data_IF_647865442123
#
_entry.id   IF_647865442123
#
_cell.length_a   1.000
_cell.length_b   1.000
_cell.length_c   1.000
_cell.angle_alpha   90.00
_cell.angle_beta   90.00
_cell.angle_gamma   90.00
#
_symmetry.space_group_name_H-M   'P 1'
#
loop_
_entity.id
_entity.type
_entity.pdbx_description
1 polymer ?
#
# COMPACT_ATOMS: atom_id res chain seq x y z
N UNK A 1 8.95 6.06 -26.12
CA UNK A 1 7.79 4.86 -26.62
C UNK A 1 6.88 5.80 -25.36
N UNK A 2 5.75 6.51 -25.90
CA UNK A 2 4.94 7.62 -25.28
C UNK A 2 3.58 6.61 -24.70
N UNK A 3 3.55 7.01 -23.02
CA UNK A 3 2.76 5.67 -22.28
C UNK A 3 1.49 6.54 -22.68
N UNK A 4 0.42 5.42 -23.68
CA UNK A 4 -0.95 6.39 -23.59
C UNK A 4 -1.73 6.23 -22.48
N UNK A 5 -2.76 7.20 -21.87
CA UNK A 5 -3.66 7.33 -20.97
C UNK A 5 -4.75 5.62 -21.15
N UNK A 6 -4.87 5.08 -19.62
CA UNK A 6 -5.41 4.24 -18.96
C UNK A 6 -6.70 4.71 -18.45
N UNK A 7 -7.87 3.60 -18.57
CA UNK A 7 -9.17 4.30 -18.18
C UNK A 7 -9.00 3.32 -16.74
N UNK A 8 -9.69 3.94 -15.36
CA UNK A 8 -9.67 3.10 -14.36
C UNK A 8 -10.52 2.19 -14.52
N UNK A 9 -10.23 1.06 -14.98
CA UNK A 9 -11.24 -0.06 -14.63
C UNK A 9 -10.14 -1.12 -14.31
N UNK A 10 -10.60 -2.24 -13.90
CA UNK A 10 -9.66 -3.79 -13.63
C UNK A 10 -9.03 -3.78 -15.20
N UNK A 11 -7.99 -4.15 -14.77
CA UNK A 11 -7.20 -4.71 -15.78
C UNK A 11 -6.91 -6.62 -15.92
N UNK A 12 -8.04 -6.43 -17.40
CA UNK A 12 -8.09 -8.14 -17.56
C UNK A 12 -7.19 -8.70 -17.49
N UNK A 13 -6.13 -8.17 -18.80
CA UNK A 13 -4.88 -8.66 -18.87
C UNK A 13 -4.02 -9.33 -17.53
N UNK A 14 -3.93 -10.28 -17.24
CA UNK A 14 -3.08 -10.90 -15.67
C UNK A 14 -1.53 -10.28 -16.26
N UNK A 15 -1.07 -10.53 -17.50
CA UNK A 15 0.74 -9.79 -17.10
C UNK A 15 0.58 -8.60 -17.28
N UNK A 16 -0.19 -7.83 -17.81
CA UNK A 16 -0.38 -5.95 -17.16
C UNK A 16 -0.88 -5.85 -16.35
N UNK A 17 -1.56 -6.27 -15.67
CA UNK A 17 -2.19 -6.37 -14.32
C UNK A 17 -0.63 -6.71 -13.05
N UNK A 18 -0.26 -7.68 -13.53
CA UNK A 18 0.73 -7.81 -12.18
C UNK A 18 1.72 -6.52 -12.69
N UNK A 19 2.17 -6.26 -13.57
CA UNK A 19 3.39 -5.13 -14.28
C UNK A 19 3.20 -3.69 -13.62
N UNK A 20 1.82 -4.02 -13.73
CA UNK A 20 1.10 -2.53 -13.27
C UNK A 20 0.65 -2.68 -11.67
N UNK A 21 0.47 -3.25 -10.68
CA UNK A 21 0.36 -3.66 -9.67
C UNK A 21 1.69 -3.08 -8.64
N UNK A 22 2.94 -4.09 -9.68
CA UNK A 22 4.06 -3.41 -8.84
C UNK A 22 4.34 -1.96 -8.77
N UNK A 23 4.25 -1.41 -10.33
CA UNK A 23 4.57 -0.23 -10.28
C UNK A 23 3.84 0.63 -9.69
N UNK A 24 2.37 1.17 -9.66
CA UNK A 24 1.65 1.41 -8.77
C UNK A 24 2.17 1.37 -7.08
N UNK A 25 1.75 0.52 -6.67
CA UNK A 25 2.11 0.59 -5.36
C UNK A 25 3.28 0.85 -4.90
N UNK A 26 4.74 0.55 -5.41
CA UNK A 26 5.82 1.31 -5.41
C UNK A 26 5.48 2.51 -5.58
N UNK A 27 4.86 3.84 -6.98
CA UNK A 27 4.74 4.58 -6.88
C UNK A 27 3.84 5.36 -5.27
N UNK A 28 2.30 4.26 -5.15
CA UNK A 28 1.83 4.86 -3.79
C UNK A 28 3.14 4.86 -2.57
N UNK A 29 3.71 3.80 -2.31
CA UNK A 29 4.51 3.75 -0.71
C UNK A 29 5.54 5.17 -0.89
N UNK A 30 5.82 5.83 -1.84
CA UNK A 30 6.82 6.54 -2.38
C UNK A 30 6.09 7.80 -2.26
N UNK A 31 4.96 7.98 -2.60
CA UNK A 31 4.59 9.75 -2.51
C UNK A 31 3.84 9.16 -0.40
N UNK A 32 3.66 8.33 -0.20
CA UNK A 32 2.90 8.43 1.28
C UNK A 32 4.17 8.09 2.25
N UNK A 33 5.04 7.94 2.02
CA UNK A 33 6.91 8.47 2.46
C UNK A 33 7.16 9.70 2.64
N UNK A 34 7.05 10.04 1.09
CA UNK A 34 7.25 11.91 0.60
C UNK A 34 6.11 12.31 1.59
N UNK A 35 5.24 12.36 1.68
CA UNK A 35 3.99 12.65 2.32
C UNK A 35 4.06 12.70 4.01
N UNK A 36 4.56 11.76 4.56
CA UNK A 36 4.82 11.52 5.97
C UNK A 36 6.26 12.52 6.60
N UNK A 37 6.87 12.75 5.36
CA UNK A 37 8.58 13.63 5.71
C UNK A 37 8.17 14.89 5.81
N UNK A 38 7.16 15.14 4.24
CA UNK A 38 7.15 16.54 4.27
C UNK A 38 6.43 17.36 5.29
N UNK A 39 5.12 16.56 5.66
CA UNK A 39 4.32 16.96 6.58
C UNK A 39 4.51 16.87 8.34
N UNK A 40 5.15 16.11 8.29
CA UNK A 40 5.28 15.02 9.59
C UNK A 40 4.25 14.82 10.40
N UNK A 41 3.81 13.83 9.20
CA UNK A 41 2.67 12.90 9.61
C UNK A 41 2.69 11.70 10.05
N UNK A 42 1.71 10.97 10.48
CA UNK A 42 1.87 9.29 10.61
C UNK A 42 0.77 8.95 9.89
N UNK A 43 1.32 7.68 8.88
CA UNK A 43 0.33 7.70 7.82
C UNK A 43 0.94 5.75 7.78
N UNK A 44 0.16 4.86 7.38
CA UNK A 44 -0.26 3.66 7.08
C UNK A 44 -0.78 3.19 5.63
N UNK A 45 -0.46 2.27 5.31
CA UNK A 45 -1.14 1.80 3.79
C UNK A 45 -0.58 -0.02 3.72
N UNK A 46 -2.00 -0.56 3.73
CA UNK A 46 -2.10 -1.38 3.56
C UNK A 46 -2.41 -2.20 2.33
N UNK A 47 -1.94 -3.19 1.26
CA UNK A 47 -2.63 -3.60 -0.25
C UNK A 47 -2.48 -5.06 -0.18
N UNK A 48 -3.86 -5.81 0.22
CA UNK A 48 -4.31 -7.08 -0.34
C UNK A 48 -3.71 -7.57 -2.03
N UNK A 49 -2.84 -8.50 -2.27
CA UNK A 49 -2.78 -8.89 -4.09
C UNK A 49 -4.35 -9.87 -3.72
N UNK A 50 -4.36 -10.53 -4.90
CA UNK A 50 -5.18 -11.38 -5.74
C UNK A 50 -4.34 -12.67 -5.42
N UNK A 51 -3.00 -12.89 -5.30
CA UNK A 51 -2.23 -13.78 -4.51
C UNK A 51 -2.09 -14.07 -3.30
N UNK A 52 -3.33 -13.87 -2.47
CA UNK A 52 -3.29 -13.99 -1.24
C UNK A 52 -2.16 -13.00 -0.69
N UNK A 53 -1.07 -12.23 -0.90
CA UNK A 53 0.23 -11.85 -0.66
C UNK A 53 -0.50 -10.08 -0.02
N UNK A 54 0.43 -9.95 1.26
CA UNK A 54 0.20 -8.42 1.73
C UNK A 54 1.53 -7.66 1.83
N UNK A 55 0.74 -6.22 1.68
CA UNK A 55 2.34 -5.26 1.18
C UNK A 55 1.68 -4.38 2.15
N UNK A 56 2.37 -4.07 3.59
CA UNK A 56 2.31 -2.86 3.90
C UNK A 56 3.49 -2.11 4.25
N UNK A 57 2.91 -0.58 4.80
CA UNK A 57 3.87 0.18 4.47
C UNK A 57 3.57 0.83 5.92
N UNK A 58 3.69 1.53 7.08
CA UNK A 58 4.24 2.74 8.13
C UNK A 58 5.06 3.51 8.35
N UNK A 59 4.90 4.65 8.29
CA UNK A 59 5.94 5.62 8.92
C UNK A 59 5.81 5.29 10.68
N UNK A 60 6.75 5.43 11.19
CA UNK A 60 7.09 5.80 12.88
C UNK A 60 7.61 6.52 12.72
N UNK A 61 7.31 7.47 13.60
CA UNK A 61 8.78 8.71 14.27
C UNK A 61 9.04 8.34 15.38
N UNK A 62 9.17 7.20 15.98
CA UNK A 62 10.43 6.51 17.13
C UNK A 62 10.87 5.39 17.10
N UNK A 63 11.76 5.41 17.35
CA UNK A 63 12.49 4.15 18.00
C UNK A 63 11.73 3.07 18.99
N UNK A 64 11.01 2.67 18.65
CA UNK A 64 10.40 1.24 19.44
C UNK A 64 10.40 -0.37 18.48
N UNK A 65 11.49 -0.71 18.67
CA UNK A 65 11.22 -2.66 19.04
C UNK A 65 10.64 -2.73 20.06
N UNK A 66 9.54 -2.96 20.13
CA UNK A 66 8.64 -3.99 20.62
C UNK A 66 7.00 -4.15 20.10
N UNK A 67 6.48 -5.48 19.90
CA UNK A 67 5.31 -5.79 20.63
C UNK A 67 4.20 -4.94 20.83
N UNK A 68 2.90 -5.70 19.49
CA UNK A 68 1.69 -5.10 20.34
C UNK A 68 0.82 -3.90 20.28
N UNK A 69 0.15 -3.93 19.24
CA UNK A 69 -1.38 -3.26 19.83
C UNK A 69 -1.24 -1.89 19.77
N UNK A 70 -1.70 -1.04 19.32
CA UNK A 70 -3.17 -0.38 19.69
C UNK A 70 -3.95 0.80 18.31
N UNK A 71 -2.58 0.57 16.84
CA UNK A 71 -2.97 1.55 15.97
C UNK A 71 -3.39 0.98 14.39
N UNK A 72 -3.16 -0.31 14.30
CA UNK A 72 -3.43 -0.64 13.08
C UNK A 72 -3.75 -2.43 13.10
N UNK A 73 -4.62 -2.87 14.10
CA UNK A 73 -4.95 -4.41 14.57
C UNK A 73 -6.57 -4.12 13.98
N UNK A 74 -7.14 -3.17 13.98
CA UNK A 74 -8.94 -2.86 13.88
C UNK A 74 -8.90 -2.71 12.17
N UNK A 75 -7.85 -2.22 11.84
CA UNK A 75 -8.42 -2.14 10.06
C UNK A 75 -8.11 -3.86 9.56
N UNK A 76 -6.76 -4.55 9.92
CA UNK A 76 -6.88 -5.71 9.39
C UNK A 76 -7.64 -7.13 10.03
N UNK A 77 -8.44 -7.07 11.06
CA UNK A 77 -9.66 -7.89 11.59
C UNK A 77 -11.16 -7.43 11.04
N UNK A 78 -10.93 -6.26 10.34
CA UNK A 78 -12.23 -6.03 9.82
C UNK A 78 -12.44 -6.20 8.43
N UNK A 79 -11.17 -6.50 8.00
CA UNK A 79 -11.01 -7.41 6.42
C UNK A 79 -10.72 -8.90 6.77
N UNK A 80 -10.38 -9.29 7.22
CA UNK A 80 -10.67 -11.18 7.46
C UNK A 80 -11.59 -11.43 7.69
N UNK A 81 -12.82 -10.97 8.59
CA UNK A 81 -14.13 -11.01 8.70
C UNK A 81 -15.05 -10.58 7.94
N UNK A 82 -14.82 -10.72 6.67
CA UNK A 82 -15.57 -10.38 5.27
C UNK A 82 -15.66 -11.63 4.26
#
# INVERSE_FOLDING_TARGET
>A
MVRGKIVIRRIEDMSSRKVTFSKRRHGLLKKTRELAILCNVQVGVIVFSLTGRIYAYASSTTTTTTTTTMGMPSIIHKYQSA
#
